data_IF_526242392234
#
_entry.id   IF_526242392234
#
_cell.length_a   1.000
_cell.length_b   1.000
_cell.length_c   1.000
_cell.angle_alpha   90.00
_cell.angle_beta   90.00
_cell.angle_gamma   90.00
#
_symmetry.space_group_name_H-M   'P 1'
#
loop_
_entity.id
_entity.type
_entity.pdbx_description
1 polymer ?
#
# COMPACT_ATOMS: atom_id res chain seq x y z
N UNK A 1 -14.77 -6.23 -13.12
CA UNK A 1 -16.33 -5.47 -12.28
C UNK A 1 -16.28 -4.39 -11.47
N UNK A 2 -16.69 -3.65 -12.07
CA UNK A 2 -16.39 -2.21 -11.38
C UNK A 2 -17.67 -2.15 -10.15
N UNK A 3 -16.64 -1.77 -8.99
CA UNK A 3 -17.97 -1.69 -7.83
C UNK A 3 -18.86 -0.37 -7.74
N UNK A 4 -20.19 -0.91 -8.20
CA UNK A 4 -21.04 0.46 -7.26
C UNK A 4 -20.67 1.13 -7.00
N UNK A 5 -20.94 2.86 -7.00
CA UNK A 5 -21.16 3.59 -5.79
C UNK A 5 -21.90 3.22 -4.83
N UNK A 6 -23.02 2.66 -4.68
CA UNK A 6 -23.88 1.83 -3.92
C UNK A 6 -23.37 0.61 -3.29
N UNK A 7 -22.70 -0.40 -4.04
CA UNK A 7 -22.34 -1.04 -3.40
C UNK A 7 -21.23 -0.65 -2.25
N UNK A 8 -20.09 0.41 -2.98
CA UNK A 8 -18.78 0.56 -2.35
C UNK A 8 -19.63 1.46 -1.05
N UNK A 9 -20.44 2.20 -1.12
CA UNK A 9 -20.89 2.70 0.11
C UNK A 9 -21.46 2.00 1.65
N UNK A 10 -22.22 0.65 0.40
CA UNK A 10 -22.69 -0.16 1.83
C UNK A 10 -21.62 -0.96 2.21
N UNK A 11 -20.88 -1.55 1.62
CA UNK A 11 -19.34 -2.10 2.30
C UNK A 11 -19.04 -1.40 3.30
N UNK A 12 -19.19 -0.16 3.10
CA UNK A 12 -18.56 0.63 4.02
C UNK A 12 -19.44 0.48 5.00
N UNK A 13 -20.43 1.27 5.06
CA UNK A 13 -21.57 0.99 6.01
C UNK A 13 -21.76 -0.21 6.82
N UNK A 14 -21.32 -1.20 6.14
CA UNK A 14 -21.31 -2.58 7.05
C UNK A 14 -20.11 -2.65 7.74
N UNK A 15 -19.11 -2.11 7.33
CA UNK A 15 -17.34 -2.43 7.91
C UNK A 15 -17.79 -1.14 9.53
N UNK A 16 -18.25 0.22 9.40
CA UNK A 16 -18.44 0.55 10.54
C UNK A 16 -18.47 0.31 11.71
N UNK A 17 -19.39 -0.86 11.13
CA UNK A 17 -20.21 -1.27 12.75
C UNK A 17 -19.00 -2.50 13.08
N UNK A 18 -17.97 -3.00 12.16
CA UNK A 18 -17.16 -3.87 12.99
C UNK A 18 -16.31 -2.77 13.93
N UNK A 19 -16.07 -3.59 15.22
CA UNK A 19 -15.30 -2.90 16.13
C UNK A 19 -13.82 -3.06 16.14
N UNK A 20 -12.85 -2.92 14.67
CA UNK A 20 -11.62 -3.27 14.39
C UNK A 20 -11.02 -1.81 13.84
N UNK A 21 -9.76 -1.72 14.44
CA UNK A 21 -8.53 -0.83 14.40
C UNK A 21 -8.35 -0.66 13.49
N UNK A 22 -8.13 -1.30 12.22
CA UNK A 22 -7.49 -1.41 11.45
C UNK A 22 -8.38 -1.99 10.33
N UNK A 23 -8.40 -1.81 9.23
CA UNK A 23 -9.16 -2.12 7.44
C UNK A 23 -8.03 -1.74 6.61
N UNK A 24 -8.12 -3.12 6.14
CA UNK A 24 -7.02 -3.53 4.84
C UNK A 24 -7.71 -3.77 3.63
N UNK A 25 -7.17 -2.83 2.85
CA UNK A 25 -8.16 -2.48 1.50
C UNK A 25 -7.20 -3.09 0.24
N UNK A 26 -7.68 -4.42 -0.10
CA UNK A 26 -6.49 -4.99 -1.06
C UNK A 26 -7.31 -4.45 -2.58
N UNK A 27 -6.22 -3.82 -3.22
CA UNK A 27 -7.00 -3.37 -4.70
C UNK A 27 -6.67 -4.26 -6.01
N UNK A 28 -6.91 -3.93 -7.16
CA UNK A 28 -6.79 -4.70 -7.82
C UNK A 28 -5.16 -3.72 -8.37
N UNK A 29 -4.47 -4.36 -9.39
CA UNK A 29 -3.30 -3.56 -10.19
C UNK A 29 -3.64 -2.56 -10.96
N UNK A 30 -2.56 -1.70 -11.25
CA UNK A 30 -2.38 -0.75 -11.81
C UNK A 30 -3.49 0.37 -11.26
N UNK A 31 -3.77 1.63 -11.77
CA UNK A 31 -4.47 3.05 -11.88
C UNK A 31 -5.46 3.15 -12.18
N UNK A 32 -6.36 2.43 -12.24
CA UNK A 32 -7.80 2.46 -12.51
C UNK A 32 -8.22 3.29 -11.79
N UNK A 33 -9.85 3.91 -11.85
CA UNK A 33 -10.33 4.52 -11.28
C UNK A 33 -11.16 3.70 -10.34
N UNK A 34 -11.27 2.58 -9.78
CA UNK A 34 -11.51 2.13 -8.90
C UNK A 34 -10.44 1.93 -7.75
N UNK A 35 -9.39 1.15 -8.67
CA UNK A 35 -8.06 1.63 -7.45
C UNK A 35 -7.78 3.23 -6.76
N UNK A 36 -7.94 3.94 -7.46
CA UNK A 36 -7.74 5.13 -6.71
C UNK A 36 -8.49 5.69 -6.24
N UNK A 37 -9.93 5.39 -6.48
CA UNK A 37 -10.95 5.94 -5.72
C UNK A 37 -10.67 5.21 -4.16
N UNK A 38 -10.29 3.60 -4.14
CA UNK A 38 -10.07 3.23 -3.02
C UNK A 38 -8.98 3.56 -1.81
N UNK A 39 -8.04 4.14 -2.96
CA UNK A 39 -6.59 4.61 -2.65
C UNK A 39 -6.63 5.97 -1.94
N UNK A 40 -7.37 6.96 -2.26
CA UNK A 40 -7.70 8.53 -1.98
C UNK A 40 -8.83 8.45 -0.86
N UNK A 41 -9.64 6.95 -0.43
CA UNK A 41 -10.41 7.25 0.27
C UNK A 41 -9.73 6.63 1.39
N UNK A 42 -8.60 5.87 1.24
CA UNK A 42 -7.99 5.71 2.34
C UNK A 42 -7.11 6.69 3.23
N UNK A 43 -7.32 6.01 4.80
CA UNK A 43 -5.95 7.37 5.78
C UNK A 43 -4.59 7.29 5.60
N UNK A 44 -4.11 6.04 4.73
CA UNK A 44 -2.77 5.63 4.65
C UNK A 44 -2.68 4.75 3.06
N UNK A 45 -1.95 4.49 2.64
CA UNK A 45 -1.90 3.61 1.57
C UNK A 45 -0.70 2.92 1.12
N UNK A 46 -0.38 2.08 1.39
CA UNK A 46 1.00 1.26 0.62
C UNK A 46 0.96 1.13 -0.53
N UNK A 47 2.21 1.09 -1.18
CA UNK A 47 2.54 1.58 -2.18
C UNK A 47 3.53 -0.30 -2.07
N UNK A 48 3.29 -0.90 -3.21
CA UNK A 48 4.07 -2.23 -2.88
C UNK A 48 4.65 -2.29 -4.81
N UNK A 49 5.99 -2.44 -5.02
CA UNK A 49 6.54 -2.48 -6.15
C UNK A 49 7.46 -3.43 -6.17
N UNK A 50 8.10 -3.71 -7.45
CA UNK A 50 9.14 -4.56 -7.96
C UNK A 50 10.15 -3.67 -8.08
N UNK A 51 11.87 -4.34 -7.68
CA UNK A 51 13.06 -3.86 -8.76
C UNK A 51 13.06 -3.12 -10.23
N UNK A 52 11.60 -4.31 -11.00
CA UNK A 52 11.30 -4.45 -12.40
C UNK A 52 10.97 -2.60 -12.56
N UNK A 53 12.11 -2.25 -14.20
CA UNK A 53 11.73 -0.78 -14.54
C UNK A 53 9.75 -0.66 -14.80
N UNK A 54 9.37 -1.93 -15.55
CA UNK A 54 8.15 -1.43 -15.48
C UNK A 54 6.86 -1.11 -14.12
N UNK A 55 7.14 -1.97 -12.92
CA UNK A 55 6.61 -1.91 -11.81
C UNK A 55 7.18 -0.22 -11.07
N UNK A 56 8.29 0.27 -11.56
CA UNK A 56 8.37 1.18 -10.66
C UNK A 56 8.38 2.54 -11.55
N UNK A 57 7.70 2.44 -12.67
CA UNK A 57 6.64 3.31 -13.77
C UNK A 57 5.25 3.06 -13.19
N UNK A 58 4.99 2.04 -13.51
CA UNK A 58 3.24 1.89 -12.99
C UNK A 58 3.29 2.71 -11.40
N UNK A 59 4.28 2.10 -10.64
CA UNK A 59 4.15 2.81 -9.07
C UNK A 59 4.31 4.01 -9.32
N UNK A 60 5.43 4.94 -9.73
CA UNK A 60 5.46 6.19 -9.98
C UNK A 60 4.04 7.30 -10.78
N UNK A 61 3.90 6.48 -11.47
CA UNK A 61 2.40 6.80 -11.84
C UNK A 61 1.19 6.81 -11.35
N UNK A 62 1.33 6.21 -9.99
CA UNK A 62 -0.28 5.74 -9.29
C UNK A 62 0.25 6.96 -8.42
N UNK A 63 1.57 7.13 -7.65
CA UNK A 63 1.85 8.04 -7.32
C UNK A 63 1.18 9.78 -7.39
N UNK A 64 2.01 9.78 -8.19
CA UNK A 64 1.19 11.00 -9.54
C UNK A 64 -0.05 11.40 -9.36
N UNK A 65 -0.44 10.30 -9.57
CA UNK A 65 -2.10 10.65 -9.93
C UNK A 65 -2.97 10.76 -8.27
N UNK A 66 -2.44 9.71 -7.82
CA UNK A 66 -2.65 10.01 -6.15
C UNK A 66 -2.97 11.57 -5.55
N UNK A 67 -1.23 11.62 -5.54
CA UNK A 67 -0.81 12.93 -5.20
C UNK A 67 -1.27 14.51 -5.85
N UNK A 68 -1.93 14.28 -7.06
CA UNK A 68 -2.58 15.49 -7.42
C UNK A 68 -3.89 15.94 -7.21
N UNK A 69 -4.24 14.54 -6.44
CA UNK A 69 -6.22 14.61 -6.32
C UNK A 69 -6.26 14.70 -5.18
N UNK A 70 -4.80 14.38 -3.90
CA UNK A 70 -4.77 14.64 -2.39
C UNK A 70 -3.18 14.89 -2.61
N UNK A 71 -2.59 16.00 -2.59
CA UNK A 71 -1.31 15.94 -1.88
C UNK A 71 -1.04 15.85 -0.28
N UNK A 72 -1.84 15.68 0.67
CA UNK A 72 -1.59 15.49 1.85
C UNK A 72 -1.84 14.15 2.11
N UNK A 73 -2.08 13.14 1.17
CA UNK A 73 -2.14 11.47 1.29
C UNK A 73 -0.72 10.62 1.59
N UNK A 74 -0.79 10.60 2.85
CA UNK A 74 -0.02 9.37 3.34
C UNK A 74 0.39 8.47 2.50
N UNK A 75 1.46 8.10 1.36
CA UNK A 75 1.61 7.26 0.90
C UNK A 75 3.98 6.39 1.30
N UNK A 76 3.06 5.48 1.50
CA UNK A 76 4.49 4.34 1.94
C UNK A 76 4.75 3.28 0.63
N UNK A 77 5.83 2.89 1.10
CA UNK A 77 7.10 2.17 -0.13
C UNK A 77 7.05 0.88 0.64
N UNK A 78 6.68 -0.08 -0.28
CA UNK A 78 7.22 -1.31 0.04
C UNK A 78 7.93 -2.05 -1.17
N UNK A 79 9.02 -2.10 -1.67
CA UNK A 79 9.75 -3.26 -2.63
C UNK A 79 10.09 -4.49 -2.29
N UNK A 80 9.14 -5.33 -3.36
CA UNK A 80 8.72 -6.44 -3.06
C UNK A 80 9.97 -7.30 -3.70
N UNK A 81 10.46 -8.20 -3.84
CA UNK A 81 11.22 -9.33 -4.89
C UNK A 81 12.55 -8.86 -5.02
N UNK A 82 13.16 -8.48 -4.41
CA UNK A 82 14.43 -7.79 -4.14
C UNK A 82 15.49 -8.71 -3.85
N UNK A 83 16.81 -8.78 -4.76
CA UNK A 83 18.21 -9.66 -4.86
C UNK A 83 19.03 -9.42 -3.52
N UNK A 84 19.31 -8.22 -3.48
CA UNK A 84 20.06 -7.72 -2.53
C UNK A 84 19.46 -6.52 -1.63
N UNK A 85 19.89 -6.13 -0.23
CA UNK A 85 19.64 -4.95 0.94
C UNK A 85 19.76 -4.00 -0.41
N UNK A 86 21.54 -3.89 -1.14
CA UNK A 86 21.69 -2.71 -1.86
C UNK A 86 20.23 -2.53 -2.74
N UNK A 87 19.97 -3.38 -3.84
CA UNK A 87 19.22 -3.29 -4.54
C UNK A 87 17.73 -2.37 -4.09
N UNK A 88 17.21 -3.22 -3.04
CA UNK A 88 16.30 -2.61 -2.25
C UNK A 88 16.60 -0.81 -2.19
N UNK A 89 17.60 -0.46 -1.31
CA UNK A 89 18.24 0.79 -1.00
C UNK A 89 18.03 1.24 -2.07
N UNK A 90 18.59 1.35 -2.98
CA UNK A 90 18.90 1.69 -4.49
C UNK A 90 17.26 2.37 -5.35
N UNK A 91 16.87 0.85 -5.54
CA UNK A 91 15.49 1.60 -6.09
C UNK A 91 14.49 2.62 -4.95
N UNK A 92 14.41 2.58 -3.67
CA UNK A 92 14.19 3.68 -2.59
C UNK A 92 14.60 4.78 -2.98
N UNK A 93 15.63 5.02 -3.48
CA UNK A 93 16.20 6.29 -3.49
C UNK A 93 15.87 7.19 -4.78
N UNK A 94 16.01 5.99 -5.62
CA UNK A 94 15.60 6.66 -6.93
C UNK A 94 13.91 7.00 -6.94
N UNK A 95 13.63 6.26 -6.47
CA UNK A 95 11.65 6.57 -6.72
C UNK A 95 11.41 7.77 -5.71
N UNK A 96 12.54 7.70 -4.65
CA UNK A 96 12.10 9.13 -3.78
C UNK A 96 12.56 9.88 -4.03
N UNK A 97 13.83 10.25 -5.19
CA UNK A 97 14.46 11.72 -5.67
C UNK A 97 12.97 11.69 -6.94
N UNK A 98 12.57 10.70 -7.77
CA UNK A 98 11.92 11.02 -8.96
C UNK A 98 10.64 12.11 -8.31
N UNK A 99 9.87 11.34 -7.52
CA UNK A 99 8.87 11.41 -6.46
C UNK A 99 9.22 13.26 -6.09
N UNK A 100 10.42 13.49 -5.30
CA UNK A 100 10.64 14.82 -4.96
C UNK A 100 11.14 15.91 -5.50
N UNK A 101 11.49 15.38 -6.76
CA UNK A 101 12.30 16.32 -7.65
C UNK A 101 10.77 16.88 -8.85
N UNK A 102 9.66 15.78 -9.03
CA UNK A 102 8.58 15.99 -10.12
C UNK A 102 7.34 16.60 -8.98
N UNK A 103 7.50 15.96 -7.86
CA UNK A 103 6.11 16.09 -7.40
C UNK A 103 5.73 16.95 -6.22
N UNK A 104 7.44 17.25 -5.29
CA UNK A 104 7.40 17.98 -3.87
C UNK A 104 7.61 16.91 -3.21
N UNK A 105 7.20 16.04 -3.17
CA UNK A 105 6.40 15.08 -2.27
C UNK A 105 7.75 14.06 -1.37
N UNK A 106 7.22 13.50 -0.16
CA UNK A 106 8.93 12.38 -0.06
C UNK A 106 7.20 11.06 -0.02
N UNK A 107 7.98 9.72 0.42
CA UNK A 107 7.24 8.45 0.63
C UNK A 107 7.66 8.43 1.37
N UNK A 108 7.24 7.55 2.22
CA UNK A 108 7.85 6.49 3.81
C UNK A 108 8.11 5.50 3.18
N UNK A 109 9.33 5.06 3.52
CA UNK A 109 10.03 3.68 2.88
C UNK A 109 9.37 2.53 4.46
N UNK A 110 9.30 1.86 4.16
CA UNK A 110 8.75 1.07 5.38
C UNK A 110 9.52 -0.41 4.89
N UNK A 111 10.01 -0.66 4.00
CA UNK A 111 11.38 -1.67 4.30
C UNK A 111 11.52 -1.96 2.49
N UNK A 112 11.74 -3.74 2.50
CA UNK A 112 12.18 -4.46 1.32
C UNK A 112 11.36 -5.37 1.99
N UNK A 113 11.09 -6.23 0.62
CA UNK A 113 10.89 -8.10 1.05
C UNK A 113 12.12 -8.21 -0.10
N UNK A 114 12.76 -9.72 0.34
CA UNK A 114 13.63 -10.55 -0.38
C UNK A 114 12.87 -11.14 -1.35
N UNK A 115 13.36 -11.30 -2.47
CA UNK A 115 12.79 -13.02 -3.49
C UNK A 115 13.12 -13.90 -2.89
N UNK A 116 12.19 -14.67 -2.38
CA UNK A 116 12.19 -15.95 -1.72
C UNK A 116 11.22 -16.99 -1.91
N UNK A 117 11.89 -18.11 -2.11
CA UNK A 117 11.30 -19.26 -3.05
C UNK A 117 10.06 -19.95 -2.36
N UNK A 118 9.89 -19.53 -0.85
CA UNK A 118 9.51 -20.14 -0.06
C UNK A 118 7.70 -19.42 0.32
N UNK A 119 7.97 -17.83 -0.69
CA UNK A 119 7.02 -17.33 -0.84
C UNK A 119 6.20 -18.31 -1.92
N UNK A 120 7.12 -18.52 -2.96
CA UNK A 120 6.04 -19.26 -4.20
C UNK A 120 5.40 -21.58 -3.59
N UNK A 121 6.45 -21.30 -2.69
CA UNK A 121 5.87 -22.91 -1.93
C UNK A 121 4.48 -22.80 -1.36
N UNK A 122 4.30 -21.68 -0.34
CA UNK A 122 3.23 -21.47 0.21
C UNK A 122 1.98 -21.10 -0.52
N UNK A 123 2.46 -20.44 -1.21
CA UNK A 123 1.49 -20.18 -2.41
C UNK A 123 0.70 -21.59 -3.32
N UNK A 124 1.92 -22.51 -3.39
CA UNK A 124 1.68 -23.45 -3.93
C UNK A 124 0.67 -24.13 -3.06
N UNK A 125 1.07 -24.74 -1.92
CA UNK A 125 0.47 -25.15 -1.09
C UNK A 125 -0.84 -24.43 -0.12
N UNK A 126 -1.16 -23.73 -0.74
CA UNK A 126 -2.89 -22.25 -0.62
C UNK A 126 -2.17 -22.12 1.14
N UNK A 127 -1.14 -21.75 1.83
CA UNK A 127 -1.31 -21.47 3.12
C UNK A 127 -0.62 -19.99 2.97
N UNK A 128 -0.97 -19.16 3.73
CA UNK A 128 -0.28 -18.34 4.60
C UNK A 128 1.61 -18.01 4.56
N UNK A 129 2.33 -17.16 4.08
CA UNK A 129 3.66 -17.66 3.90
C UNK A 129 3.71 -17.36 5.95
N UNK A 130 2.92 -16.46 6.76
CA UNK A 130 3.70 -15.96 8.32
C UNK A 130 3.20 -17.81 8.47
N UNK A 131 2.29 -18.75 8.23
CA UNK A 131 2.01 -19.48 8.62
C UNK A 131 2.78 -21.14 8.13
N UNK A 132 2.82 -21.22 6.68
CA UNK A 132 3.79 -21.82 5.85
C UNK A 132 5.31 -22.18 6.73
N UNK A 133 5.59 -21.10 6.53
CA UNK A 133 7.82 -20.63 6.85
C UNK A 133 7.55 -19.63 7.51
N UNK A 134 7.44 -19.33 8.68
CA UNK A 134 7.27 -18.32 9.84
C UNK A 134 8.64 -17.87 9.96
N UNK A 135 10.28 -18.73 9.70
CA UNK A 135 11.30 -18.24 9.86
C UNK A 135 12.07 -17.85 8.72
N UNK A 136 11.20 -17.89 7.49
CA UNK A 136 11.62 -17.34 6.28
C UNK A 136 12.42 -16.03 6.05
N UNK A 137 13.05 -15.50 5.09
CA UNK A 137 13.31 -13.99 5.00
C UNK A 137 12.42 -13.77 5.09
N UNK A 138 11.64 -13.49 3.90
CA UNK A 138 10.21 -13.00 3.34
C UNK A 138 9.56 -12.54 5.03
N UNK A 139 9.34 -13.86 5.29
CA UNK A 139 8.33 -13.43 6.73
C UNK A 139 8.61 -12.70 7.88
N UNK A 140 9.82 -12.76 7.70
CA UNK A 140 10.69 -11.81 8.62
C UNK A 140 10.69 -10.39 8.23
N UNK A 141 10.65 -9.57 6.80
CA UNK A 141 10.67 -8.26 6.53
C UNK A 141 8.89 -8.02 6.73
N UNK A 142 7.88 -8.89 5.91
CA UNK A 142 6.74 -9.12 6.56
C UNK A 142 6.35 -8.44 7.78
N UNK A 143 6.76 -9.15 8.37
CA UNK A 143 6.18 -8.85 9.93
C UNK A 143 7.28 -7.62 10.58
N UNK A 144 8.17 -7.01 9.99
CA UNK A 144 8.96 -6.22 10.29
C UNK A 144 8.19 -4.57 9.52
N UNK A 145 7.94 -5.07 8.79
CA UNK A 145 7.07 -3.66 7.91
C UNK A 145 5.81 -3.66 8.49
N UNK A 146 5.49 -4.90 8.97
CA UNK A 146 4.06 -4.47 9.32
C UNK A 146 3.99 -3.79 10.87
N UNK A 147 5.21 -4.07 11.81
CA UNK A 147 5.89 -3.46 12.83
C UNK A 147 6.13 -1.75 12.59
N UNK A 148 6.67 -1.44 11.53
CA UNK A 148 7.03 -0.18 11.22
C UNK A 148 5.68 0.48 10.63
N UNK A 149 4.87 0.08 10.20
CA UNK A 149 3.55 0.87 9.80
C UNK A 149 3.00 0.98 11.16
N UNK A 150 2.54 0.32 12.02
CA UNK A 150 1.90 0.36 13.09
C UNK A 150 2.54 1.77 14.34
N UNK A 151 3.71 1.46 14.08
CA UNK A 151 4.91 2.32 14.95
C UNK A 151 4.86 3.56 14.67
N UNK A 152 4.38 3.85 12.88
CA UNK A 152 4.36 5.44 12.29
C UNK A 152 2.87 5.88 12.47
N UNK A 153 1.80 4.93 12.27
CA UNK A 153 0.73 5.50 12.57
C UNK A 153 0.08 5.61 14.23
N UNK A 154 0.78 5.35 15.16
CA UNK A 154 1.22 5.93 16.46
C UNK A 154 1.10 7.39 16.72
N UNK A 155 1.78 7.87 16.11
CA UNK A 155 1.98 9.04 16.10
C UNK A 155 1.26 10.57 15.78
N UNK A 156 0.38 9.81 15.09
CA UNK A 156 -0.79 10.80 14.25
C UNK A 156 -2.49 10.10 14.08
N UNK A 157 -2.91 9.68 14.73
CA UNK A 157 -4.46 9.63 14.81
C UNK A 157 -5.41 10.58 13.76
N UNK A 158 -4.71 10.14 12.31
CA UNK A 158 -5.68 10.83 11.49
C UNK A 158 -6.73 10.32 11.43
N UNK A 159 -8.07 11.14 11.62
CA UNK A 159 -9.56 10.57 11.91
C UNK A 159 -10.26 9.51 11.11
N UNK A 160 -10.52 8.53 11.86
CA UNK A 160 -11.12 7.14 11.96
C UNK A 160 -11.85 7.10 10.43
N UNK A 161 -12.65 5.61 10.50
CA UNK A 161 -13.32 5.66 9.57
C UNK A 161 -14.76 6.62 9.23
N UNK A 162 -15.05 7.31 10.04
CA UNK A 162 -16.05 8.28 9.43
C UNK A 162 -15.28 9.37 8.82
N UNK A 163 -13.87 9.67 8.94
CA UNK A 163 -13.28 10.34 7.54
C UNK A 163 -12.54 9.62 6.44
N UNK A 164 -12.60 8.83 6.37
CA UNK A 164 -12.69 7.86 5.30
C UNK A 164 -13.60 7.90 4.53
N UNK A 165 -14.84 7.87 5.05
CA UNK A 165 -16.34 8.10 4.13
C UNK A 165 -16.49 9.69 4.11
N UNK A 166 -16.21 10.50 4.71
CA UNK A 166 -16.38 11.71 4.62
C UNK A 166 -15.31 12.11 3.38
N UNK A 167 -14.32 11.35 2.93
CA UNK A 167 -13.22 11.66 1.97
C UNK A 167 -13.83 10.61 0.38
N UNK A 168 -14.56 9.48 0.77
CA UNK A 168 -15.04 8.69 0.09
C UNK A 168 -16.14 9.54 -1.38
N UNK A 169 -17.12 10.50 0.06
CA UNK A 169 -18.71 10.61 -0.79
C UNK A 169 -17.73 11.86 -1.51
N UNK A 170 -16.93 12.64 -1.16
CA UNK A 170 -16.36 13.45 -2.58
C UNK A 170 -15.80 13.19 -3.38
N UNK A 171 -15.50 12.32 -3.51
CA UNK A 171 -14.32 11.53 -4.69
C UNK A 171 -15.46 11.37 -6.05
N UNK A 172 -16.87 10.89 -5.35
CA UNK A 172 -18.00 10.52 -6.55
C UNK A 172 -18.96 11.00 -6.71
N UNK A 173 -18.37 12.42 -6.95
CA UNK A 173 -19.03 13.58 -7.42
C UNK A 173 -18.02 14.35 -8.49
#
# INVERSE_FOLDING_TARGET
>A
MELSDSALRNLVQEAARLDSDFFLIDTSAGISQSVTSLALAAGEVLIVTTPEPTALTDAYALVKVLLRRNPALRLHLVVNRVRSPREGTQVMNNLQQVVQQFLGASLNFLGYIPEDNTVRSAVLKQEPLLHFAPQSLAARQVRAIAGRLIGESSINSVGGFSAFISRLRFLLH
#
